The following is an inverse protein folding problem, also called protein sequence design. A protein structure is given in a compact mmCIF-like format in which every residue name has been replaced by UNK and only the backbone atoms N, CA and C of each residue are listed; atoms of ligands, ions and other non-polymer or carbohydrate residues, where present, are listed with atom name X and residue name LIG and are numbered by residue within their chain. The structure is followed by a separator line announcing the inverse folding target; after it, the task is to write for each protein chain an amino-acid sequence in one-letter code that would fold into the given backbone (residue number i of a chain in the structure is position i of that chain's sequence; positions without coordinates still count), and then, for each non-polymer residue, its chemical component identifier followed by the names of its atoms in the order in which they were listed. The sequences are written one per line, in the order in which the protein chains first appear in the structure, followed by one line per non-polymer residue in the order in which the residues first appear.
data_IF_535851098364
#
_entry.id   IF_535851098364
#
_cell.length_a   1.000
_cell.length_b   1.000
_cell.length_c   1.000
_cell.angle_alpha   90.00
_cell.angle_beta   90.00
_cell.angle_gamma   90.00
#
_symmetry.space_group_name_H-M   'P 1'
#
loop_
_entity.id
_entity.type
_entity.pdbx_description
1 polymer ?
#
# COMPACT_ATOMS: atom_id res chain seq x y z
N UNK A 1 -11.29 26.86 -6.90
CA UNK A 1 -10.12 25.68 -6.33
C UNK A 1 -9.24 25.65 -7.74
N UNK A 2 -8.15 25.14 -7.30
CA UNK A 2 -7.04 24.75 -8.46
C UNK A 2 -8.15 23.64 -9.20
N UNK A 3 -8.64 23.36 -10.57
CA UNK A 3 -8.97 22.29 -10.85
C UNK A 3 -7.79 21.09 -10.91
N UNK A 4 -8.39 19.82 -10.11
CA UNK A 4 -7.68 18.53 -9.42
C UNK A 4 -7.59 17.73 -10.60
N UNK A 5 -8.43 17.75 -11.71
CA UNK A 5 -8.15 17.47 -13.13
C UNK A 5 -6.59 17.97 -13.67
N UNK A 6 -6.59 18.86 -13.51
CA UNK A 6 -5.01 19.88 -14.30
C UNK A 6 -4.17 19.26 -13.36
N UNK A 7 -4.15 19.12 -12.43
CA UNK A 7 -3.02 18.85 -11.38
C UNK A 7 -2.34 17.69 -11.57
N UNK A 8 -3.42 17.05 -11.57
CA UNK A 8 -3.26 15.09 -11.54
C UNK A 8 -2.71 15.31 -13.04
N UNK A 9 -3.00 15.64 -14.20
CA UNK A 9 -2.70 15.37 -15.39
C UNK A 9 -1.25 16.49 -15.87
N UNK A 10 -0.67 17.56 -14.54
CA UNK A 10 0.64 18.01 -14.57
C UNK A 10 1.97 17.01 -13.87
N UNK A 11 0.48 16.36 -12.82
CA UNK A 11 1.55 14.91 -12.21
C UNK A 11 2.05 14.22 -13.04
N UNK A 12 1.05 13.84 -13.93
CA UNK A 12 0.85 12.63 -14.70
C UNK A 12 2.51 12.73 -15.78
N UNK A 13 2.57 13.77 -16.39
CA UNK A 13 3.19 14.55 -17.13
C UNK A 13 5.05 14.62 -16.29
N UNK A 14 5.15 14.74 -15.05
CA UNK A 14 6.13 15.07 -14.92
C UNK A 14 7.09 13.45 -13.92
N UNK A 15 5.76 12.50 -13.55
CA UNK A 15 6.67 11.21 -13.18
C UNK A 15 6.20 10.38 -13.44
N UNK A 16 5.39 10.52 -14.62
CA UNK A 16 4.51 8.83 -15.23
C UNK A 16 5.26 8.77 -16.03
N UNK A 17 6.88 8.77 -16.22
CA UNK A 17 7.62 8.52 -17.61
C UNK A 17 7.52 7.02 -17.14
N UNK A 18 8.29 6.30 -18.79
CA UNK A 18 7.83 4.76 -18.95
C UNK A 18 9.17 4.34 -17.95
N UNK A 19 10.14 5.21 -17.79
CA UNK A 19 11.37 4.78 -17.03
C UNK A 19 11.19 4.73 -15.45
N UNK A 20 10.03 5.64 -14.84
CA UNK A 20 9.89 5.63 -13.67
C UNK A 20 8.59 4.52 -13.43
N UNK A 21 7.72 4.49 -14.48
CA UNK A 21 6.78 2.93 -14.36
C UNK A 21 7.54 1.67 -13.79
N UNK A 22 8.62 1.90 -15.22
CA UNK A 22 9.68 0.60 -15.04
C UNK A 22 10.04 0.37 -13.95
N UNK A 23 10.63 0.76 -12.94
CA UNK A 23 10.96 0.94 -12.06
C UNK A 23 10.43 0.64 -10.46
N UNK A 24 8.57 1.54 -10.73
CA UNK A 24 8.04 0.62 -10.03
C UNK A 24 7.53 -0.81 -10.20
N UNK A 25 7.25 -1.45 -11.68
CA UNK A 25 6.86 -2.44 -11.40
C UNK A 25 7.93 -3.64 -10.84
N UNK A 26 9.45 -2.97 -11.15
CA UNK A 26 10.64 -3.56 -10.82
C UNK A 26 10.14 -3.87 -9.33
N UNK A 27 10.07 -2.88 -8.79
CA UNK A 27 10.03 -3.18 -7.32
C UNK A 27 8.53 -3.48 -6.63
N UNK A 28 7.66 -3.60 -6.80
CA UNK A 28 6.90 -4.27 -6.53
C UNK A 28 6.80 -5.79 -6.96
N UNK A 29 7.49 -6.19 -8.21
CA UNK A 29 7.68 -7.75 -8.34
C UNK A 29 9.10 -8.20 -7.49
N UNK A 30 9.93 -7.24 -6.71
CA UNK A 30 10.54 -7.72 -5.91
C UNK A 30 9.47 -8.00 -4.50
N UNK A 31 9.15 -7.31 -4.35
CA UNK A 31 8.08 -7.23 -3.67
C UNK A 31 7.09 -8.31 -2.85
N UNK A 32 6.45 -8.35 -4.36
CA UNK A 32 5.84 -9.76 -4.35
C UNK A 32 6.64 -10.86 -4.54
N UNK A 33 7.70 -11.53 -4.56
CA UNK A 33 8.52 -12.25 -4.75
C UNK A 33 9.26 -12.74 -3.27
N UNK A 34 9.40 -11.61 -2.90
CA UNK A 34 9.91 -11.85 -0.99
C UNK A 34 8.41 -11.77 -0.22
N UNK A 35 7.90 -11.65 -0.16
CA UNK A 35 6.42 -12.16 0.25
C UNK A 35 5.84 -13.71 0.33
N UNK A 36 6.38 -13.92 -1.16
CA UNK A 36 6.32 -15.29 -1.42
C UNK A 36 7.48 -16.26 -0.90
N UNK A 37 8.28 -15.84 -0.60
CA UNK A 37 9.23 -16.41 0.00
C UNK A 37 9.67 -16.92 1.04
N UNK A 38 8.80 -15.78 2.00
CA UNK A 38 8.40 -15.70 3.18
C UNK A 38 7.12 -16.38 3.64
N UNK A 39 6.66 -17.03 3.20
CA UNK A 39 5.79 -18.26 2.88
C UNK A 39 6.10 -19.57 3.35
N UNK A 40 6.91 -19.68 3.68
CA UNK A 40 7.39 -20.30 4.58
C UNK A 40 8.27 -19.78 5.78
N UNK A 41 7.83 -20.59 7.15
CA UNK A 41 8.33 -19.90 8.37
C UNK A 41 9.99 -19.05 8.36
N UNK A 42 9.32 -18.12 8.67
CA UNK A 42 10.83 -17.03 8.46
C UNK A 42 11.85 -17.02 9.39
N UNK A 43 13.05 -17.43 8.90
CA UNK A 43 14.16 -17.11 9.70
C UNK A 43 14.11 -15.80 10.03
N UNK A 44 13.70 -15.43 11.36
CA UNK A 44 13.95 -13.81 11.86
C UNK A 44 15.17 -13.73 11.80
N UNK A 45 16.67 -13.96 11.42
CA UNK A 45 17.53 -13.34 11.14
C UNK A 45 17.54 -12.95 9.78
N UNK A 46 16.94 -13.97 8.80
CA UNK A 46 16.62 -13.78 7.16
C UNK A 46 16.23 -12.15 7.22
N UNK A 47 14.49 -12.14 7.47
CA UNK A 47 13.59 -11.35 7.75
C UNK A 47 14.77 -9.82 8.03
N UNK A 48 14.73 -9.81 9.37
CA UNK A 48 15.98 -8.50 9.98
C UNK A 48 17.13 -8.12 8.62
N UNK A 49 17.87 -8.70 7.97
CA UNK A 49 18.89 -9.01 7.11
C UNK A 49 18.45 -8.11 6.03
N UNK A 50 17.62 -9.13 5.38
CA UNK A 50 16.67 -8.01 4.45
C UNK A 50 15.92 -6.67 4.58
N UNK A 51 15.58 -6.62 6.35
CA UNK A 51 15.01 -5.32 6.20
C UNK A 51 16.37 -4.25 6.09
N UNK A 52 17.48 -4.90 6.64
CA UNK A 52 18.79 -3.60 6.97
C UNK A 52 18.73 -3.66 5.35
N UNK A 53 19.21 -4.43 4.58
CA UNK A 53 19.75 -4.89 2.86
C UNK A 53 18.36 -3.54 2.45
N UNK A 54 17.18 -3.75 2.20
CA UNK A 54 16.31 -2.52 1.48
C UNK A 54 16.56 -1.38 2.75
N UNK A 55 16.59 -0.74 3.56
CA UNK A 55 16.64 0.44 4.10
C UNK A 55 17.82 0.67 3.67
N UNK A 56 18.85 0.47 3.31
CA UNK A 56 20.40 0.84 2.98
C UNK A 56 20.44 0.97 1.29
N UNK A 57 19.29 -0.04 0.41
CA UNK A 57 19.30 0.73 -0.47
C UNK A 57 18.71 1.93 -1.01
N UNK A 58 17.50 1.96 0.04
CA UNK A 58 16.12 2.80 -0.03
C UNK A 58 16.64 3.90 0.46
N UNK A 59 17.51 4.39 1.67
CA UNK A 59 17.75 5.13 1.86
C UNK A 59 19.17 5.83 1.78
N UNK A 60 20.61 5.31 1.36
CA UNK A 60 21.48 5.55 1.21
C UNK A 60 22.21 5.80 -0.26
N UNK A 61 21.49 5.72 -1.04
CA UNK A 61 21.84 6.10 -2.55
C UNK A 61 21.27 7.19 -2.75
N UNK A 62 21.90 8.28 -2.91
CA UNK A 62 21.76 9.62 -3.52
C UNK A 62 21.35 9.78 -4.80
N UNK A 63 20.08 9.42 -5.36
CA UNK A 63 19.49 9.19 -7.14
C UNK A 63 18.05 9.30 -6.92
N UNK A 64 17.06 9.96 -6.58
CA UNK A 64 15.87 10.19 -6.98
C UNK A 64 14.82 8.90 -7.49
N UNK A 65 15.24 8.33 -8.19
CA UNK A 65 14.80 7.20 -8.66
C UNK A 65 14.11 6.30 -7.68
N UNK A 66 14.49 5.16 -6.38
CA UNK A 66 13.87 4.42 -5.36
C UNK A 66 13.38 4.91 -4.61
N UNK A 67 12.57 6.31 -4.49
CA UNK A 67 12.10 6.86 -3.55
C UNK A 67 10.46 6.05 -3.20
N UNK A 68 9.86 5.67 -4.36
CA UNK A 68 8.78 5.24 -4.72
C UNK A 68 8.05 3.64 -4.18
N UNK A 69 9.28 2.60 -4.16
CA UNK A 69 9.50 1.66 -3.61
C UNK A 69 9.72 1.70 -2.33
N UNK A 70 10.74 2.36 -2.04
CA UNK A 70 11.24 2.67 -0.68
C UNK A 70 10.20 3.46 0.51
N UNK A 71 8.91 4.13 -0.30
CA UNK A 71 8.07 4.89 0.92
C UNK A 71 6.88 3.78 0.73
N UNK A 72 6.85 2.82 -0.06
CA UNK A 72 5.33 1.74 0.13
C UNK A 72 5.84 1.52 0.90
N UNK A 73 6.34 0.60 1.19
CA UNK A 73 7.21 -0.84 1.73
C UNK A 73 8.23 -0.36 3.24
N UNK A 74 8.74 0.75 2.73
CA UNK A 74 9.83 1.42 3.70
C UNK A 74 8.60 2.18 4.87
N UNK A 75 7.52 2.95 4.71
CA UNK A 75 6.48 2.93 5.47
C UNK A 75 5.77 1.82 6.56
N UNK A 76 5.18 0.85 5.61
CA UNK A 76 4.38 -0.57 5.88
C UNK A 76 5.31 -1.65 6.36
N UNK A 77 6.76 -1.32 5.89
CA UNK A 77 7.67 -1.97 6.75
C UNK A 77 8.30 -1.90 7.91
N UNK A 78 8.49 -0.45 8.56
CA UNK A 78 8.81 0.60 9.65
C UNK A 78 7.33 0.54 10.80
N UNK A 79 6.50 0.00 9.95
CA UNK A 79 5.50 0.00 10.77
C UNK A 79 5.30 -1.62 11.25
N UNK A 80 5.55 -2.72 10.09
CA UNK A 80 5.92 -3.92 10.21
C UNK A 80 7.47 -4.34 11.35
N UNK A 81 8.17 -3.47 10.88
CA UNK A 81 9.50 -3.44 12.08
C UNK A 81 9.15 -3.14 13.86
N UNK A 82 8.38 -2.01 13.30
CA UNK A 82 7.85 -1.33 15.50
C UNK A 82 6.96 -2.99 15.40
N UNK A 83 6.36 -3.87 14.96
CA UNK A 83 5.81 -4.84 15.08
C UNK A 83 6.68 -5.81 16.02
N UNK A 84 7.77 -5.29 15.67
CA UNK A 84 9.11 -6.54 16.55
C UNK A 84 8.82 -5.72 18.15
N UNK A 85 8.54 -6.63 18.78
CA UNK A 85 8.43 -7.37 19.75
C UNK A 85 8.45 -8.75 19.80
N UNK A 86 9.92 -9.73 19.78
CA UNK A 86 10.17 -10.71 19.53
C UNK A 86 8.82 -12.19 19.73
N UNK A 87 8.09 -11.06 20.93
CA UNK A 87 6.53 -12.44 20.67
C UNK A 87 5.47 -12.50 20.04
N UNK A 88 5.70 -11.44 19.14
CA UNK A 88 4.23 -11.65 18.28
C UNK A 88 4.63 -11.56 16.74
N UNK A 89 5.82 -11.84 16.57
CA UNK A 89 6.55 -12.14 14.81
C UNK A 89 5.36 -13.48 14.07
N UNK A 90 5.81 -14.43 14.97
CA UNK A 90 4.79 -15.50 14.90
C UNK A 90 3.36 -15.64 14.37
N UNK A 91 3.08 -15.51 15.05
CA UNK A 91 1.23 -14.59 15.22
C UNK A 91 1.28 -13.89 13.86
N UNK A 92 1.89 -12.74 13.37
CA UNK A 92 1.88 -12.20 12.05
C UNK A 92 1.72 -12.85 10.72
N UNK A 93 3.23 -13.73 11.23
CA UNK A 93 3.30 -14.62 9.74
C UNK A 93 2.41 -15.72 9.67
N UNK A 94 1.62 -16.63 10.73
CA UNK A 94 0.63 -17.07 10.58
C UNK A 94 -0.60 -17.14 10.15
N UNK A 95 -0.99 -15.53 10.77
CA UNK A 95 -1.97 -14.70 10.46
C UNK A 95 -1.63 -14.52 8.30
N UNK A 96 -0.60 -14.10 7.78
CA UNK A 96 -0.24 -14.00 6.65
C UNK A 96 -0.23 -15.01 5.90
N UNK A 97 0.13 -15.87 6.20
CA UNK A 97 0.01 -17.49 5.47
C UNK A 97 -1.67 -17.86 5.41
N UNK A 98 -1.91 -17.87 6.43
CA UNK A 98 -3.32 -17.84 6.57
C UNK A 98 -4.30 -17.12 5.70
N UNK A 99 -3.93 -15.44 5.64
CA UNK A 99 -4.48 -14.61 4.53
C UNK A 99 -4.59 -15.21 3.41
N UNK A 100 -2.93 -15.08 2.72
CA UNK A 100 -2.80 -15.31 1.72
C UNK A 100 -3.77 -16.68 0.73
N UNK A 101 -3.43 -17.63 1.90
CA UNK A 101 -4.45 -18.80 1.53
C UNK A 101 -6.01 -18.82 1.59
N UNK A 102 -6.77 -17.56 2.02
CA UNK A 102 -7.94 -17.05 1.94
C UNK A 102 -7.95 -16.44 0.46
N UNK A 103 -7.01 -15.36 0.52
CA UNK A 103 -7.13 -14.66 -0.90
C UNK A 103 -6.76 -15.13 -2.03
N UNK A 104 -5.84 -16.47 -2.14
CA UNK A 104 -5.86 -17.21 -3.27
C UNK A 104 -6.95 -18.34 -3.68
N UNK A 105 -7.60 -18.79 -2.33
CA UNK A 105 -9.16 -19.01 -3.02
C UNK A 105 -10.06 -18.38 -3.22
N UNK A 106 -10.17 -17.12 -3.00
CA UNK A 106 -11.11 -16.10 -3.44
C UNK A 106 -12.27 -15.94 -2.12
N UNK A 107 -11.55 -16.13 -0.83
CA UNK A 107 -12.82 -15.68 -0.08
C UNK A 107 -12.45 -13.82 0.17
N UNK A 108 -13.71 -13.87 -0.08
CA UNK A 108 -14.03 -12.12 -0.63
C UNK A 108 -14.63 -11.67 0.78
N UNK A 109 -14.53 -12.14 2.55
CA UNK A 109 -15.28 -11.76 3.45
C UNK A 109 -14.28 -11.06 3.88
N UNK A 110 -14.19 -9.39 3.51
CA UNK A 110 -13.01 -8.83 3.88
C UNK A 110 -13.10 -8.25 5.23
N UNK A 111 -14.60 -8.44 5.78
CA UNK A 111 -14.76 -8.13 7.51
C UNK A 111 -14.19 -9.10 8.15
N UNK A 112 -14.12 -10.34 8.02
CA UNK A 112 -13.60 -11.59 8.44
C UNK A 112 -12.23 -11.46 8.89
N UNK A 113 -11.24 -11.37 7.75
CA UNK A 113 -10.18 -11.18 7.18
C UNK A 113 -9.77 -9.68 8.52
N UNK A 114 -10.22 -8.42 7.97
CA UNK A 114 -9.63 -7.73 9.09
C UNK A 114 -10.05 -7.88 10.27
N UNK A 115 -11.05 -8.10 10.92
CA UNK A 115 -11.31 -8.63 12.16
C UNK A 115 -10.07 -9.78 12.62
N UNK A 116 -9.77 -11.05 12.27
CA UNK A 116 -8.82 -11.24 12.48
C UNK A 116 -7.32 -10.74 12.29
N UNK A 117 -7.21 -9.96 11.24
CA UNK A 117 -5.95 -8.92 11.48
C UNK A 117 -5.64 -8.34 12.25
N UNK A 118 -7.42 -7.81 13.15
CA UNK A 118 -7.07 -6.94 14.03
C UNK A 118 -6.51 -7.21 15.34
N UNK A 119 -7.16 -8.56 15.68
CA UNK A 119 -6.98 -9.25 16.66
C UNK A 119 -5.65 -10.07 17.14
N UNK A 120 -4.57 -9.60 15.74
CA UNK A 120 -3.53 -9.85 16.28
C UNK A 120 -3.03 -8.54 17.17
N UNK A 121 -3.61 -7.40 17.59
CA UNK A 121 -3.43 -6.79 18.75
C UNK A 121 -1.75 -5.83 18.57
N UNK A 122 -1.51 -5.81 17.16
CA UNK A 122 0.05 -5.22 16.89
C UNK A 122 -0.18 -4.10 16.48
N UNK A 123 0.77 -2.96 17.39
CA UNK A 123 1.05 -2.25 17.79
C UNK A 123 1.74 -0.92 16.32
N UNK A 124 0.64 -0.53 15.17
CA UNK A 124 1.24 -0.06 14.53
C UNK A 124 0.96 -0.92 13.14
N UNK A 125 0.16 -1.96 13.63
CA UNK A 125 -0.76 -2.73 12.04
C UNK A 125 -1.81 -1.81 11.42
N UNK A 126 -1.66 -0.79 11.46
CA UNK A 126 -3.39 -0.12 10.86
C UNK A 126 -3.42 -0.61 9.21
N UNK A 127 -4.37 0.26 8.62
CA UNK A 127 -5.35 0.01 7.76
C UNK A 127 -4.61 -0.11 6.60
N UNK A 128 -3.24 0.86 6.52
CA UNK A 128 -2.22 1.30 5.77
C UNK A 128 -1.52 -0.38 5.32
N UNK A 129 -1.29 -1.26 6.81
CA UNK A 129 -0.73 -2.40 6.28
C UNK A 129 -1.46 -3.48 5.97
N UNK A 130 -3.12 -3.18 6.54
CA UNK A 130 -3.43 -4.49 6.06
C UNK A 130 -4.21 -4.35 4.46
N UNK A 131 -4.20 -2.59 3.75
CA UNK A 131 -4.42 -2.92 2.59
C UNK A 131 -3.57 -3.05 1.64
N UNK A 132 -2.40 -2.99 1.90
CA UNK A 132 -1.05 -2.64 1.43
C UNK A 132 -0.78 -4.24 0.92
N UNK A 133 -1.11 -5.47 2.00
CA UNK A 133 -0.88 -6.45 1.57
C UNK A 133 -1.75 -7.20 0.85
N UNK A 134 -3.10 -6.75 1.01
CA UNK A 134 -3.91 -6.84 -0.08
C UNK A 134 -3.74 -6.56 -1.37
N UNK A 135 -3.45 -5.48 -1.77
CA UNK A 135 -2.37 -4.50 -3.35
C UNK A 135 -1.65 -5.76 -3.47
N UNK A 136 -0.79 -5.94 -2.58
CA UNK A 136 0.23 -6.62 -3.55
C UNK A 136 -0.05 -8.19 -4.11
N UNK A 137 -1.19 -8.71 -2.96
CA UNK A 137 -2.23 -10.15 -3.68
C UNK A 137 -2.67 -9.91 -5.05
N UNK A 138 -3.25 -8.83 -5.38
CA UNK A 138 -4.59 -8.58 -6.28
C UNK A 138 -4.60 -6.93 -6.41
N UNK A 139 -3.12 -6.44 -7.19
CA UNK A 139 -2.86 -4.89 -7.30
C UNK A 139 -3.98 -4.23 -8.22
N UNK A 140 -5.18 -4.97 -9.17
CA UNK A 140 -5.87 -4.62 -9.84
C UNK A 140 -7.24 -4.17 -9.26
N UNK A 141 -7.01 -4.84 -8.04
CA UNK A 141 -8.49 -5.06 -6.67
C UNK A 141 -8.40 -4.18 -5.73
N UNK A 142 -7.24 -4.09 -5.35
CA UNK A 142 -6.72 -3.68 -4.22
C UNK A 142 -6.53 -2.15 -4.19
N UNK A 143 -6.13 -1.09 -3.29
CA UNK A 143 -5.29 0.00 -2.95
C UNK A 143 -4.84 0.10 -1.79
N UNK A 144 -3.36 0.18 -1.56
CA UNK A 144 -3.15 1.09 -0.28
C UNK A 144 -3.83 2.30 0.71
N UNK A 145 -4.67 2.05 1.49
CA UNK A 145 -4.99 3.06 1.97
C UNK A 145 -4.35 3.60 3.19
N UNK A 146 -4.78 5.30 3.27
CA UNK A 146 -4.64 6.42 4.32
C UNK A 146 -5.53 6.88 4.46
N UNK A 147 -6.06 7.52 5.30
CA UNK A 147 -7.02 8.60 5.60
C UNK A 147 -6.80 9.82 4.76
N UNK A 148 -5.64 10.03 4.67
CA UNK A 148 -5.11 11.21 3.74
C UNK A 148 -5.51 11.18 2.24
N UNK A 149 -5.36 9.95 1.63
CA UNK A 149 -5.54 9.24 0.35
C UNK A 149 -7.21 9.51 0.43
N UNK A 150 -7.91 9.08 1.08
CA UNK A 150 -9.37 8.62 0.90
C UNK A 150 -9.67 10.17 1.35
N UNK A 151 -9.39 11.17 1.37
CA UNK A 151 -9.74 12.20 1.56
C UNK A 151 -9.13 13.52 0.42
N UNK A 152 -8.06 12.96 -0.38
CA UNK A 152 -7.64 13.39 -1.68
C UNK A 152 -8.73 12.85 -2.66
N UNK A 153 -8.82 11.34 -2.54
CA UNK A 153 -9.71 10.69 -3.09
C UNK A 153 -11.39 11.39 -3.92
N UNK A 154 -11.70 11.88 -2.66
CA UNK A 154 -13.20 12.15 -2.40
C UNK A 154 -12.87 13.66 -2.92
N UNK A 155 -12.28 14.43 -2.63
CA UNK A 155 -11.99 15.66 -3.30
C UNK A 155 -12.14 15.90 -4.96
N UNK A 156 -11.35 14.66 -5.11
CA UNK A 156 -10.92 14.91 -6.78
C UNK A 156 -12.53 14.19 -7.53
N UNK A 157 -13.07 13.14 -7.10
CA UNK A 157 -14.28 12.28 -7.31
C UNK A 157 -15.40 13.09 -7.17
N UNK A 158 -14.99 14.31 -6.30
CA UNK A 158 -16.58 14.78 -5.87
C UNK A 158 -17.15 14.20 -4.79
N UNK A 159 -17.07 13.28 -4.07
CA UNK A 159 -17.64 12.64 -3.10
C UNK A 159 -17.70 13.12 -1.75
N UNK A 160 -18.33 12.46 -0.74
CA UNK A 160 -18.67 13.19 0.54
C UNK A 160 -17.80 12.45 1.16
N UNK A 161 -16.29 13.10 1.72
CA UNK A 161 -15.18 12.10 2.43
C UNK A 161 -15.48 11.11 3.66
N UNK A 162 -16.97 11.50 4.30
CA UNK A 162 -17.06 10.51 5.45
C UNK A 162 -17.35 9.07 4.27
N UNK A 163 -18.03 9.10 3.54
CA UNK A 163 -18.05 7.59 2.54
C UNK A 163 -17.26 7.05 2.76
N UNK A 164 -15.64 7.71 2.63
CA UNK A 164 -14.88 6.84 2.59
C UNK A 164 -13.91 6.93 3.86
N UNK A 165 -13.67 7.51 4.76
CA UNK A 165 -13.71 7.79 6.08
C UNK A 165 -14.80 7.83 7.40
N UNK A 166 -14.16 6.83 8.32
CA UNK A 166 -12.70 6.23 8.73
C UNK A 166 -13.59 4.83 8.15
N UNK A 167 -11.81 3.59 8.28
CA UNK A 167 -11.54 2.91 7.59
C UNK A 167 -12.28 1.81 8.25
N UNK A 168 -13.39 1.35 7.26
CA UNK A 168 -14.30 -0.26 7.49
C UNK A 168 -14.13 -0.95 6.49
N UNK A 169 -14.56 -2.34 6.30
CA UNK A 169 -14.76 -2.70 5.07
C UNK A 169 -15.16 -2.26 4.14
N UNK A 170 -16.53 -1.94 4.55
CA UNK A 170 -17.16 -1.36 3.16
C UNK A 170 -16.83 0.04 2.82
N UNK A 171 -15.88 1.11 3.72
CA UNK A 171 -15.47 2.48 3.37
C UNK A 171 -14.71 1.86 2.57
N UNK A 172 -13.67 0.85 2.85
CA UNK A 172 -12.62 0.53 1.62
C UNK A 172 -12.92 -0.13 0.53
N UNK A 173 -13.67 -1.19 0.46
CA UNK A 173 -14.54 -1.08 -0.77
C UNK A 173 -14.94 -0.08 -1.54
N UNK A 174 -15.29 1.01 -1.14
CA UNK A 174 -15.63 2.23 -1.87
C UNK A 174 -14.16 2.80 -2.28
N UNK A 175 -13.34 2.92 -1.51
CA UNK A 175 -12.16 3.25 -1.60
C UNK A 175 -11.98 2.86 -2.89
N UNK A 176 -11.41 1.57 -2.87
CA UNK A 176 -10.97 1.22 -3.84
C UNK A 176 -11.72 0.77 -5.34
N UNK A 177 -13.37 1.07 -5.31
CA UNK A 177 -13.99 1.64 -6.70
C UNK A 177 -13.31 2.90 -6.86
N UNK A 178 -13.42 3.73 -6.19
CA UNK A 178 -12.99 5.01 -6.24
C UNK A 178 -11.47 5.24 -7.17
N UNK A 179 -10.57 4.41 -6.19
CA UNK A 179 -9.39 4.30 -7.37
C UNK A 179 -9.59 3.90 -8.73
N UNK A 180 -10.00 2.62 -8.39
CA UNK A 180 -10.36 2.39 -9.93
C UNK A 180 -10.90 2.84 -10.59
N UNK A 181 -12.15 3.62 -10.83
CA UNK A 181 -12.37 5.23 -11.06
C UNK A 181 -11.30 6.15 -11.29
N UNK A 182 -10.30 6.52 -10.69
CA UNK A 182 -9.36 7.26 -10.84
C UNK A 182 -8.75 6.96 -11.53
N UNK A 183 -8.76 5.68 -11.93
CA UNK A 183 -7.47 5.35 -12.74
C UNK A 183 -7.15 4.70 -14.75
N UNK A 184 -9.19 5.03 -14.54
CA UNK A 184 -10.07 4.68 -15.82
C UNK A 184 -9.47 6.62 -16.15
N UNK A 185 -9.99 7.55 -15.69
CA UNK A 185 -10.46 8.44 -15.68
C UNK A 185 -9.54 8.95 -15.99
N UNK A 186 -8.16 8.82 -15.71
CA UNK A 186 -6.92 9.76 -15.76
C UNK A 186 -5.51 8.64 -16.63
N UNK A 187 -6.33 7.29 -17.06
CA UNK A 187 -5.42 6.05 -17.90
C UNK A 187 -4.10 6.19 -17.10
N UNK A 188 -4.26 5.98 -15.60
CA UNK A 188 -3.12 5.52 -15.02
C UNK A 188 -2.98 3.78 -14.54
N UNK A 189 -1.70 3.44 -13.96
CA UNK A 189 -1.68 2.05 -13.33
C UNK A 189 -1.95 2.30 -12.46
N UNK A 190 -2.33 1.04 -11.64
CA UNK A 190 -2.65 0.68 -10.25
C UNK A 190 -1.59 1.23 -8.93
N UNK A 191 -0.41 1.37 -10.05
CA UNK A 191 1.12 1.73 -9.46
C UNK A 191 1.22 2.87 -9.27
N UNK A 192 0.67 3.89 -10.33
CA UNK A 192 0.35 5.43 -10.27
C UNK A 192 -0.90 6.60 -9.46
N UNK A 193 -1.60 5.41 -8.95
CA UNK A 193 -2.90 5.68 -8.24
C UNK A 193 -2.52 6.31 -6.86
N UNK A 194 -1.85 5.41 -6.50
CA UNK A 194 -1.55 5.30 -5.00
C UNK A 194 -0.17 6.51 -4.85
N UNK A 195 0.54 6.84 -6.05
CA UNK A 195 1.69 7.79 -5.89
C UNK A 195 0.76 9.30 -6.36
N UNK A 196 0.00 9.26 -6.87
CA UNK A 196 -0.70 10.40 -7.01
C UNK A 196 -0.90 11.07 -6.13
N UNK A 197 -1.91 10.22 -5.35
CA UNK A 197 -2.47 10.40 -4.13
C UNK A 197 -2.09 10.54 -2.83
N UNK A 198 -0.76 9.87 -2.90
CA UNK A 198 0.55 10.54 -1.84
C UNK A 198 0.75 12.22 -2.31
N UNK A 199 1.08 12.60 -3.74
CA UNK A 199 1.30 14.08 -3.75
C UNK A 199 0.27 14.77 -3.66
N UNK A 200 -0.85 14.50 -3.64
CA UNK A 200 -1.80 15.21 -3.59
C UNK A 200 -2.40 15.51 -1.90
N UNK A 201 -2.07 14.29 -1.23
CA UNK A 201 -2.53 14.53 0.11
C UNK A 201 -1.39 15.08 0.50
N UNK A 202 -0.29 15.12 0.41
CA UNK A 202 1.00 16.21 0.78
C UNK A 202 0.64 17.64 0.63
N UNK A 203 0.17 17.95 -0.83
CA UNK A 203 -0.77 19.34 -1.13
C UNK A 203 -1.85 19.85 0.03
N UNK A 204 -2.67 19.14 0.03
CA UNK A 204 -3.55 19.33 1.42
C UNK A 204 -3.40 19.14 2.25
N UNK A 205 -2.32 19.04 3.08
CA UNK A 205 -1.58 19.25 4.39
C UNK A 205 -0.96 20.64 4.20
N UNK A 206 -0.46 21.08 3.42
CA UNK A 206 0.38 22.52 3.51
C UNK A 206 -0.26 23.84 3.61
#
# INVERSE_FOLDING_TARGET
MPDYHDRVNMLIGEHCSVDALNARLQGEGDAISIMDDFSGVPDMERWKSFCDAWNRECFDRAGVRREITCTRFGAGHRAALHLYSADKAHLFFGWLASFRTAVVRGDTDMASQYASYRGLGLVGAGPFLFSLLLYLHAPECYFPYRRSYALALATIMGEEAESLTPFSPESYALYCKGCSAFRETFNVLPQEVDFLLRELAREGTA
#
